data_IF_031551047649
#
_entry.id   IF_031551047649
#
_cell.length_a   1.000
_cell.length_b   1.000
_cell.length_c   1.000
_cell.angle_alpha   90.00
_cell.angle_beta   90.00
_cell.angle_gamma   90.00
#
_symmetry.space_group_name_H-M   'P 1'
#
loop_
_entity.id
_entity.type
_entity.pdbx_description
1 polymer ?
#
# COMPACT_ATOMS: atom_id res chain seq x y z
N UNK A 1 55.20 10.26 -6.91
CA UNK A 1 53.74 10.06 -5.88
C UNK A 1 52.43 11.08 -7.09
N UNK A 2 51.21 10.33 -7.08
CA UNK A 2 50.35 11.06 -8.01
C UNK A 2 49.47 11.40 -6.77
N UNK A 3 48.53 12.20 -7.47
CA UNK A 3 47.57 12.88 -6.77
C UNK A 3 46.45 11.95 -6.30
N UNK A 4 46.17 10.55 -6.84
CA UNK A 4 45.38 9.52 -6.85
C UNK A 4 46.18 8.89 -5.39
N UNK A 5 47.43 8.51 -5.15
CA UNK A 5 47.75 8.30 -4.06
C UNK A 5 48.05 8.83 -2.79
N UNK A 6 48.42 10.25 -3.47
CA UNK A 6 47.99 11.27 -2.01
C UNK A 6 47.12 11.11 -1.43
N UNK A 7 45.33 11.59 -2.08
CA UNK A 7 44.25 11.24 -1.46
C UNK A 7 44.15 9.89 -0.62
N UNK A 8 44.71 8.50 -1.71
CA UNK A 8 44.43 7.32 -0.53
C UNK A 8 45.60 7.26 0.68
N UNK A 9 46.73 7.56 0.76
CA UNK A 9 47.50 7.80 1.57
C UNK A 9 46.94 8.68 2.55
N UNK A 10 46.46 9.64 2.87
CA UNK A 10 45.77 10.47 3.49
C UNK A 10 44.40 9.89 4.36
N UNK A 11 43.80 9.11 3.30
CA UNK A 11 42.96 8.41 3.75
C UNK A 11 42.89 7.73 4.97
N UNK A 12 44.00 6.80 4.22
CA UNK A 12 44.95 6.03 5.51
C UNK A 12 44.90 6.26 6.85
N UNK A 13 45.99 7.08 6.43
CA UNK A 13 46.56 8.12 7.55
C UNK A 13 45.12 8.53 8.70
N UNK A 14 44.60 9.24 8.11
CA UNK A 14 43.31 9.88 8.71
C UNK A 14 41.97 8.42 9.62
N UNK A 15 42.13 7.40 8.91
CA UNK A 15 41.67 6.01 9.71
C UNK A 15 42.41 5.24 10.74
N UNK A 16 43.71 5.57 10.40
CA UNK A 16 44.76 4.80 11.55
C UNK A 16 44.68 5.82 12.76
N UNK A 17 44.65 7.12 12.59
CA UNK A 17 44.42 8.20 13.52
C UNK A 17 42.90 8.74 14.23
N UNK A 18 42.03 7.09 14.05
CA UNK A 18 40.63 7.19 14.53
C UNK A 18 39.86 8.38 14.32
N UNK A 19 40.49 8.67 13.06
CA UNK A 19 39.16 10.02 11.96
C UNK A 19 39.85 11.09 13.16
N UNK A 20 40.68 11.54 13.46
CA UNK A 20 40.88 12.32 14.16
C UNK A 20 41.81 13.59 13.48
N UNK A 21 41.19 14.82 12.66
CA UNK A 21 41.91 15.63 12.02
C UNK A 21 43.12 16.03 12.39
N UNK A 22 43.38 16.61 13.57
CA UNK A 22 44.58 17.11 13.88
C UNK A 22 45.89 16.14 14.46
N UNK A 23 45.72 15.27 14.90
CA UNK A 23 46.10 14.28 15.11
C UNK A 23 46.87 13.44 14.04
N UNK A 24 45.97 13.22 13.36
CA UNK A 24 46.44 12.81 11.83
C UNK A 24 47.62 13.94 10.62
N UNK A 25 46.95 15.46 10.80
CA UNK A 25 47.90 15.97 10.37
C UNK A 25 49.29 16.26 10.87
N UNK A 26 49.48 15.91 12.46
CA UNK A 26 50.45 16.22 12.92
C UNK A 26 51.65 15.00 12.57
N UNK A 27 51.10 13.79 12.59
CA UNK A 27 51.96 12.91 12.34
C UNK A 27 51.92 12.38 10.42
N UNK A 28 51.37 13.10 9.86
CA UNK A 28 51.53 13.07 8.26
C UNK A 28 53.60 13.29 7.95
N UNK A 29 53.59 12.13 6.84
CA UNK A 29 54.60 12.27 6.44
C UNK A 29 55.35 13.55 5.62
N UNK A 30 56.81 14.45 5.62
CA UNK A 30 56.70 14.96 4.95
C UNK A 30 56.50 15.20 3.22
N UNK A 31 56.64 13.63 2.49
CA UNK A 31 55.72 13.72 1.54
C UNK A 31 54.83 13.85 1.09
N UNK A 32 53.89 14.02 2.11
CA UNK A 32 52.44 14.01 1.87
C UNK A 32 51.56 14.96 3.11
N UNK A 33 52.47 15.69 3.34
CA UNK A 33 52.33 17.27 4.15
C UNK A 33 51.19 17.87 3.41
N UNK A 34 50.11 18.18 3.61
CA UNK A 34 48.92 18.93 2.93
C UNK A 34 48.84 20.59 4.11
N UNK A 35 47.93 21.27 3.58
CA UNK A 35 47.24 22.46 4.44
C UNK A 35 46.19 21.59 5.14
N UNK A 36 45.73 22.18 6.06
CA UNK A 36 44.59 21.22 6.46
C UNK A 36 43.58 21.58 5.79
N UNK A 37 43.19 22.74 4.86
CA UNK A 37 41.79 22.78 4.03
C UNK A 37 42.24 21.87 2.58
N UNK A 38 43.23 21.11 2.34
CA UNK A 38 43.61 20.11 1.41
C UNK A 38 43.44 19.08 1.61
N UNK A 39 43.38 18.85 3.45
CA UNK A 39 43.37 17.69 3.70
C UNK A 39 41.85 17.30 4.32
N UNK A 40 41.11 17.91 4.32
CA UNK A 40 39.81 17.96 4.26
C UNK A 40 38.87 17.71 3.04
N UNK A 41 39.71 17.94 1.62
CA UNK A 41 39.02 18.23 1.00
C UNK A 41 39.48 16.93 0.45
N UNK A 42 40.79 16.14 0.37
CA UNK A 42 41.16 14.94 -0.26
C UNK A 42 40.32 13.84 1.10
N UNK A 43 39.99 13.73 2.00
CA UNK A 43 39.40 13.28 3.00
C UNK A 43 37.71 12.92 2.28
N UNK A 44 37.59 13.70 2.00
CA UNK A 44 36.04 14.12 1.35
C UNK A 44 36.11 13.31 -0.20
N UNK A 45 36.87 13.76 -0.76
CA UNK A 45 37.23 13.16 -2.15
C UNK A 45 37.78 11.30 -1.91
N UNK A 46 38.61 10.86 -1.30
CA UNK A 46 38.70 9.48 -1.07
C UNK A 46 37.76 8.80 -0.34
N UNK A 47 36.78 9.33 0.38
CA UNK A 47 35.65 8.49 1.13
C UNK A 47 34.56 8.53 0.13
N UNK A 48 34.11 9.74 -1.11
CA UNK A 48 32.76 9.75 -1.53
C UNK A 48 32.86 9.93 -2.85
N UNK A 49 34.24 9.79 -3.16
CA UNK A 49 34.10 10.25 -5.08
C UNK A 49 33.76 8.84 -5.64
N UNK A 50 33.16 8.06 -6.52
CA UNK A 50 33.38 7.03 -7.51
C UNK A 50 34.71 7.00 -7.70
N UNK A 51 34.65 5.40 -7.97
CA UNK A 51 35.79 4.99 -7.48
C UNK A 51 36.17 5.00 -9.21
N UNK A 52 35.53 5.08 -10.61
CA UNK A 52 36.08 5.08 -11.62
C UNK A 52 36.05 6.50 -11.72
N UNK A 53 35.96 6.97 -11.28
CA UNK A 53 35.97 8.45 -11.37
C UNK A 53 37.60 9.40 -10.62
N UNK A 54 37.92 8.01 -9.51
CA UNK A 54 38.90 8.69 -9.14
C UNK A 54 40.42 8.25 -9.63
N UNK A 55 40.21 7.28 -10.97
CA UNK A 55 41.21 7.26 -11.78
C UNK A 55 40.96 8.51 -12.95
N UNK A 56 40.44 9.14 -13.15
CA UNK A 56 40.51 10.72 -14.17
C UNK A 56 40.64 11.50 -13.62
N UNK A 57 41.18 11.45 -12.05
CA UNK A 57 42.47 12.40 -11.61
C UNK A 57 43.55 12.33 -12.05
N UNK A 58 43.66 11.24 -12.76
CA UNK A 58 45.29 11.19 -13.09
C UNK A 58 46.19 11.05 -14.33
N UNK A 59 44.08 11.00 -14.93
CA UNK A 59 43.85 11.33 -16.64
C UNK A 59 44.84 12.83 -17.37
N UNK A 60 45.38 12.31 -18.15
CA UNK A 60 45.98 13.49 -19.05
C UNK A 60 44.60 13.87 -19.79
N UNK A 61 44.82 15.58 -20.42
CA UNK A 61 43.67 16.09 -21.40
C UNK A 61 42.67 16.79 -20.81
N UNK A 62 42.01 16.65 -21.95
CA UNK A 62 40.44 16.99 -21.39
C UNK A 62 39.31 16.63 -20.83
N UNK A 63 39.56 15.15 -20.81
CA UNK A 63 38.77 14.04 -19.60
C UNK A 63 39.69 13.94 -18.11
N UNK A 64 40.83 14.73 -17.62
CA UNK A 64 41.50 15.06 -16.71
C UNK A 64 40.22 15.55 -16.07
N UNK A 65 39.92 14.77 -14.23
CA UNK A 65 38.74 15.24 -13.28
C UNK A 65 40.01 16.36 -12.77
N UNK A 66 39.73 17.61 -12.30
CA UNK A 66 40.33 18.38 -11.54
C UNK A 66 39.77 18.02 -9.92
N UNK A 67 40.67 18.63 -9.24
CA UNK A 67 40.43 17.93 -7.32
C UNK A 67 39.32 18.97 -7.21
N UNK A 68 39.49 20.41 -7.53
CA UNK A 68 38.45 21.14 -6.99
C UNK A 68 36.87 20.92 -7.55
N UNK A 69 36.60 20.19 -8.96
CA UNK A 69 35.65 19.21 -9.20
C UNK A 69 35.19 18.25 -8.65
N UNK A 70 35.63 17.71 -8.37
CA UNK A 70 35.91 16.15 -7.72
C UNK A 70 35.28 16.17 -6.32
N UNK A 71 35.91 17.35 -5.71
CA UNK A 71 35.15 17.41 -4.00
C UNK A 71 33.85 18.28 -4.27
N UNK A 72 33.94 19.20 -5.22
CA UNK A 72 32.74 19.13 -5.46
C UNK A 72 31.29 18.14 -5.56
N UNK A 73 31.58 17.67 -6.88
CA UNK A 73 30.61 16.73 -7.31
C UNK A 73 30.57 15.02 -5.75
N UNK A 74 31.48 15.46 -4.82
CA UNK A 74 31.44 14.41 -3.52
C UNK A 74 30.86 14.91 -2.91
N UNK A 75 30.54 16.30 -2.77
CA UNK A 75 29.63 17.14 -2.06
C UNK A 75 28.37 17.53 -2.16
N UNK A 76 28.51 17.80 -3.03
CA UNK A 76 27.03 17.94 -3.82
C UNK A 76 25.93 16.92 -4.37
N UNK A 77 26.56 15.06 -4.78
CA UNK A 77 26.39 14.40 -5.38
C UNK A 77 26.48 13.44 -3.98
N UNK A 78 25.39 12.96 -3.52
CA UNK A 78 25.41 11.90 -2.69
C UNK A 78 25.53 10.53 -2.91
N UNK A 79 24.96 10.40 -4.12
CA UNK A 79 24.52 8.74 -4.66
C UNK A 79 26.01 8.97 -5.91
N UNK A 80 26.77 7.95 -5.09
CA UNK A 80 27.95 7.99 -5.93
C UNK A 80 27.69 7.65 -7.19
N UNK A 81 26.64 6.23 -7.69
CA UNK A 81 26.43 5.82 -8.82
C UNK A 81 26.29 7.09 -9.36
N UNK A 82 25.47 8.12 -9.48
CA UNK A 82 25.40 9.41 -10.07
C UNK A 82 26.57 10.21 -10.55
N UNK A 83 27.44 10.11 -9.95
CA UNK A 83 28.09 11.00 -9.93
C UNK A 83 29.07 10.72 -11.33
N UNK A 84 29.16 9.61 -11.78
CA UNK A 84 29.65 9.13 -12.84
C UNK A 84 29.13 9.37 -13.93
N UNK A 85 27.68 9.78 -13.97
CA UNK A 85 26.50 9.72 -15.03
C UNK A 85 26.34 11.20 -15.20
N UNK A 86 26.86 11.98 -14.28
CA UNK A 86 26.33 13.49 -14.07
C UNK A 86 28.19 13.90 -14.83
N UNK A 87 29.03 13.48 -14.71
CA UNK A 87 30.61 13.72 -15.04
C UNK A 87 30.40 13.28 -16.81
N UNK A 88 29.92 12.46 -16.86
CA UNK A 88 29.83 11.78 -18.26
C UNK A 88 29.13 13.04 -19.16
N UNK A 89 27.78 13.33 -18.87
CA UNK A 89 27.39 13.85 -19.36
C UNK A 89 27.68 15.73 -19.95
N UNK A 90 28.35 15.90 -18.73
CA UNK A 90 29.15 17.25 -18.92
C UNK A 90 30.31 16.66 -19.53
N UNK A 91 30.88 15.63 -20.03
CA UNK A 91 32.22 15.71 -21.20
C UNK A 91 31.15 15.48 -22.35
N UNK A 92 30.40 14.53 -22.07
CA UNK A 92 29.30 14.86 -23.86
C UNK A 92 29.30 16.46 -24.13
N UNK A 93 28.89 17.14 -23.21
CA UNK A 93 28.32 18.37 -23.71
C UNK A 93 29.63 19.35 -23.56
N UNK A 94 30.84 18.77 -24.02
CA UNK A 94 31.77 19.65 -23.79
C UNK A 94 32.57 20.59 -23.38
N UNK A 95 32.40 20.46 -21.89
CA UNK A 95 32.33 21.47 -21.00
C UNK A 95 33.60 21.36 -20.30
N UNK A 96 34.60 22.23 -19.91
CA UNK A 96 36.27 22.26 -19.82
C UNK A 96 35.68 22.31 -18.12
N UNK A 97 36.64 22.33 -17.27
CA UNK A 97 36.81 22.04 -15.77
C UNK A 97 36.25 22.84 -15.06
N UNK A 98 36.46 24.51 -15.40
CA UNK A 98 35.60 25.82 -14.50
C UNK A 98 34.20 25.48 -15.13
N UNK A 99 33.72 25.24 -16.52
CA UNK A 99 32.59 25.37 -16.78
C UNK A 99 31.95 24.21 -15.77
N UNK A 100 32.19 22.76 -15.22
CA UNK A 100 31.61 21.75 -15.15
C UNK A 100 31.29 22.24 -13.43
N UNK A 101 32.42 23.31 -12.98
CA UNK A 101 32.08 23.86 -11.78
C UNK A 101 31.10 24.73 -11.18
N UNK A 102 31.11 25.66 -12.60
CA UNK A 102 29.65 27.06 -12.39
C UNK A 102 28.29 26.40 -13.16
N UNK A 103 28.38 24.21 -13.66
CA UNK A 103 26.96 24.43 -14.21
C UNK A 103 26.78 23.29 -13.06
N UNK A 104 27.14 22.95 -12.39
CA UNK A 104 26.87 21.58 -11.86
C UNK A 104 25.14 21.74 -11.53
N UNK A 105 24.79 22.65 -10.92
CA UNK A 105 23.76 22.85 -10.29
C UNK A 105 22.61 22.55 -11.52
N UNK A 106 22.89 22.72 -12.62
CA UNK A 106 22.08 22.39 -13.75
C UNK A 106 21.59 21.15 -13.81
N UNK A 107 22.76 20.30 -13.61
CA UNK A 107 22.69 19.06 -13.32
C UNK A 107 22.17 18.17 -12.56
N UNK A 108 21.82 19.27 -10.78
CA UNK A 108 21.40 18.44 -10.15
C UNK A 108 20.02 19.20 -9.37
N UNK A 109 19.38 19.80 -10.50
CA UNK A 109 18.51 20.35 -10.56
C UNK A 109 17.13 18.96 -10.53
N UNK A 110 16.04 18.66 -9.83
CA UNK A 110 15.23 17.82 -9.61
C UNK A 110 14.05 17.96 -11.07
N UNK A 111 13.25 17.51 -11.99
CA UNK A 111 12.82 17.63 -12.96
C UNK A 111 10.76 17.64 -12.84
N UNK A 112 10.99 17.57 -10.97
CA UNK A 112 9.72 17.40 -10.19
C UNK A 112 9.11 19.11 -9.65
N UNK A 113 10.47 18.80 -8.86
CA UNK A 113 9.89 20.52 -8.48
C UNK A 113 10.81 21.86 -8.66
N UNK A 114 11.54 21.50 -9.76
CA UNK A 114 12.49 22.52 -10.10
C UNK A 114 13.41 22.81 -8.81
N UNK A 115 14.07 22.43 -8.41
CA UNK A 115 14.52 22.73 -6.99
C UNK A 115 16.06 21.89 -7.21
N UNK A 116 17.21 22.51 -6.82
CA UNK A 116 18.33 21.91 -7.04
C UNK A 116 18.59 20.71 -5.40
N UNK A 117 18.99 19.07 -5.50
CA UNK A 117 18.96 18.72 -4.43
C UNK A 117 20.20 17.72 -4.74
N UNK A 118 20.73 17.44 -3.52
CA UNK A 118 22.18 16.46 -3.26
C UNK A 118 21.40 15.63 -3.29
N UNK A 119 20.50 14.92 -2.48
CA UNK A 119 19.53 13.69 -2.62
C UNK A 119 18.54 13.28 -3.75
N UNK A 120 19.86 12.80 -4.89
CA UNK A 120 18.90 12.16 -5.19
C UNK A 120 19.04 10.77 -6.14
N UNK A 121 17.96 10.47 -6.50
CA UNK A 121 17.60 9.24 -6.80
C UNK A 121 18.01 9.16 -8.38
N UNK A 122 18.65 7.73 -9.14
CA UNK A 122 18.25 7.52 -10.22
C UNK A 122 16.88 6.45 -10.81
N UNK A 123 15.67 6.77 -11.63
CA UNK A 123 15.27 5.88 -11.48
C UNK A 123 15.36 5.04 -12.92
N UNK A 124 15.20 4.20 -12.54
CA UNK A 124 15.73 2.62 -13.46
C UNK A 124 15.33 2.46 -15.09
N UNK A 125 13.83 3.17 -15.20
CA UNK A 125 12.98 3.34 -16.25
C UNK A 125 13.68 3.76 -17.29
N UNK A 126 14.17 4.94 -16.88
CA UNK A 126 14.50 6.27 -17.87
C UNK A 126 15.53 7.04 -17.50
N UNK A 127 16.37 6.40 -16.43
CA UNK A 127 17.98 6.94 -16.11
C UNK A 127 17.35 8.96 -15.63
N UNK A 128 16.68 9.40 -15.67
CA UNK A 128 15.98 10.46 -14.89
C UNK A 128 16.72 10.57 -13.51
N UNK A 129 17.49 11.78 -13.16
CA UNK A 129 17.57 11.89 -11.73
C UNK A 129 16.42 13.15 -11.13
N UNK A 130 15.99 12.34 -9.97
CA UNK A 130 14.51 13.12 -8.82
C UNK A 130 15.13 13.27 -7.60
N UNK A 131 14.96 14.42 -6.92
CA UNK A 131 15.30 14.42 -5.81
C UNK A 131 14.60 13.58 -4.55
N UNK A 132 14.81 13.18 -4.01
CA UNK A 132 14.17 12.07 -2.59
C UNK A 132 13.02 12.40 -1.85
N UNK A 133 12.93 13.88 -1.48
CA UNK A 133 11.70 14.49 -1.28
C UNK A 133 10.42 13.84 -2.63
N UNK A 134 10.82 14.40 -3.66
CA UNK A 134 9.53 14.58 -4.73
C UNK A 134 9.40 12.39 -5.07
N UNK A 135 10.40 11.89 -4.92
CA UNK A 135 9.84 10.44 -4.95
C UNK A 135 9.67 9.78 -4.04
N UNK A 136 9.95 10.24 -2.53
CA UNK A 136 9.27 9.71 -1.68
C UNK A 136 7.60 9.81 -1.46
N UNK A 137 7.73 10.92 -1.77
CA UNK A 137 6.01 11.86 -1.83
C UNK A 137 5.33 11.20 -3.24
N UNK A 138 5.76 10.83 -3.86
CA UNK A 138 5.43 10.38 -5.05
C UNK A 138 4.74 8.97 -5.20
N UNK A 139 5.67 8.53 -4.35
CA UNK A 139 5.13 6.64 -3.74
C UNK A 139 4.66 6.69 -2.68
N UNK A 140 4.27 8.25 -1.89
CA UNK A 140 3.32 7.66 -0.83
C UNK A 140 2.13 7.82 -1.07
N UNK A 141 1.98 9.15 -2.49
CA UNK A 141 0.57 9.08 -3.20
C UNK A 141 0.02 8.06 -3.68
N UNK A 142 0.94 7.18 -4.27
CA UNK A 142 0.85 5.85 -5.73
C UNK A 142 0.22 4.61 -4.59
N UNK A 143 0.52 4.72 -3.13
CA UNK A 143 0.10 3.75 -2.44
C UNK A 143 -1.10 4.16 -1.71
N UNK A 144 -1.33 5.42 -1.33
CA UNK A 144 -2.42 6.01 -0.55
C UNK A 144 -3.37 6.37 -1.48
N UNK A 145 -3.12 6.92 -2.63
CA UNK A 145 -4.78 6.95 -3.50
C UNK A 145 -5.99 6.28 -3.33
N UNK A 146 -7.01 6.75 -3.57
CA UNK A 146 -8.14 5.91 -4.14
C UNK A 146 -8.01 5.19 -4.44
N UNK A 147 -7.78 5.08 -5.70
CA UNK A 147 -7.25 4.22 -6.85
C UNK A 147 -6.43 3.80 -6.73
N UNK A 148 -5.77 2.68 -6.55
CA UNK A 148 -4.55 1.76 -6.66
C UNK A 148 -4.07 1.60 -8.31
N UNK A 149 -2.80 2.25 -8.59
CA UNK A 149 -2.68 2.30 -10.26
C UNK A 149 -1.22 1.36 -10.49
N UNK A 150 -0.39 1.28 -9.48
CA UNK A 150 0.68 0.80 -8.86
C UNK A 150 1.87 1.90 -8.77
N UNK A 151 2.92 2.02 -8.47
CA UNK A 151 3.85 2.73 -8.59
C UNK A 151 4.80 2.84 -9.90
N UNK A 152 4.71 3.91 -10.52
CA UNK A 152 4.69 4.62 -11.63
C UNK A 152 5.85 5.25 -11.86
N UNK A 153 6.70 5.20 -12.31
CA UNK A 153 7.84 6.49 -12.66
C UNK A 153 7.06 7.63 -12.42
N UNK A 154 7.54 8.74 -11.89
CA UNK A 154 6.88 10.23 -11.85
C UNK A 154 7.00 10.84 -13.58
N UNK A 155 8.09 10.52 -14.25
CA UNK A 155 8.97 11.34 -15.32
C UNK A 155 8.05 10.74 -16.73
N UNK A 156 8.34 8.94 -16.71
CA UNK A 156 7.80 8.46 -18.02
C UNK A 156 6.64 7.29 -18.05
N UNK A 157 6.09 7.21 -16.42
CA UNK A 157 4.62 6.85 -16.38
C UNK A 157 4.93 5.01 -16.28
N UNK A 158 6.52 4.81 -16.68
CA UNK A 158 6.68 3.16 -16.74
C UNK A 158 6.73 2.60 -14.72
N UNK A 159 5.81 1.69 -14.88
CA UNK A 159 5.72 0.84 -13.50
C UNK A 159 7.28 0.72 -13.06
N UNK A 160 7.76 0.93 -11.97
CA UNK A 160 8.65 0.60 -11.10
C UNK A 160 9.06 -0.87 -10.51
N UNK A 161 10.39 -1.32 -10.94
CA UNK A 161 10.02 -2.65 -10.29
C UNK A 161 10.15 -3.02 -8.78
N UNK A 162 10.03 -4.36 -8.37
CA UNK A 162 9.69 -4.19 -6.65
C UNK A 162 10.98 -4.18 -6.30
N UNK A 163 11.80 -4.44 -6.98
CA UNK A 163 13.02 -4.71 -5.84
C UNK A 163 13.56 -3.26 -6.08
N UNK A 164 13.47 -2.25 -6.50
CA UNK A 164 13.72 -1.19 -6.56
C UNK A 164 12.79 -0.12 -5.47
N UNK A 165 11.37 -0.58 -5.64
CA UNK A 165 10.36 -0.05 -4.52
C UNK A 165 11.06 -0.40 -2.83
N UNK A 166 11.28 -1.69 -2.96
CA UNK A 166 11.37 -2.43 -1.84
C UNK A 166 12.98 -1.91 -1.25
N UNK A 167 13.93 -1.42 -1.88
CA UNK A 167 14.85 -0.59 -1.81
C UNK A 167 15.21 0.83 -1.26
N UNK A 168 14.13 1.05 -2.00
CA UNK A 168 13.71 2.77 -1.78
C UNK A 168 12.93 2.64 -0.32
N UNK A 169 11.89 2.30 -0.19
CA UNK A 169 11.10 2.47 0.78
C UNK A 169 10.89 1.23 2.06
N UNK A 170 11.89 0.49 2.00
CA UNK A 170 12.35 -0.49 3.31
C UNK A 170 13.68 0.05 3.78
N UNK A 171 14.68 0.85 3.50
CA UNK A 171 15.46 1.44 3.35
C UNK A 171 16.60 0.42 4.50
N UNK A 172 16.67 -1.18 4.01
CA UNK A 172 17.06 -2.48 4.68
C UNK A 172 18.90 -2.21 4.65
N UNK A 173 18.95 -2.81 6.01
CA UNK A 173 20.33 -2.77 6.60
C UNK A 173 21.33 -3.42 5.68
N UNK A 174 21.18 -4.56 4.73
CA UNK A 174 20.92 -5.38 3.82
C UNK A 174 22.20 -4.74 2.26
N UNK A 175 21.38 -3.56 1.83
CA UNK A 175 21.14 -2.96 0.51
C UNK A 175 22.46 -1.86 0.72
N UNK A 176 23.39 -2.07 0.68
CA UNK A 176 24.95 -0.85 1.07
C UNK A 176 24.82 -0.13 0.29
N UNK A 177 24.32 -0.40 -1.06
CA UNK A 177 24.43 0.48 -1.92
C UNK A 177 23.49 2.00 -1.35
N UNK A 178 22.85 1.92 -0.87
CA UNK A 178 21.30 3.13 -0.51
C UNK A 178 21.78 3.23 0.84
N UNK A 179 22.75 3.44 1.12
CA UNK A 179 22.73 3.71 2.79
C UNK A 179 23.34 5.15 3.18
N UNK A 180 23.20 6.15 1.87
CA UNK A 180 23.67 7.02 1.90
C UNK A 180 22.38 7.79 2.33
N UNK A 181 20.78 6.93 1.94
CA UNK A 181 19.83 7.61 2.21
C UNK A 181 19.43 7.63 3.66
N UNK A 182 20.16 6.99 4.74
CA UNK A 182 20.27 7.15 5.90
C UNK A 182 20.60 8.44 6.40
N UNK A 183 21.50 8.89 5.30
CA UNK A 183 21.81 10.57 6.04
C UNK A 183 20.55 11.14 6.05
N UNK A 184 20.13 11.35 4.76
CA UNK A 184 18.45 12.39 4.69
C UNK A 184 17.70 12.44 5.86
N UNK A 185 18.19 12.97 7.16
CA UNK A 185 17.39 12.71 7.74
C UNK A 185 16.02 13.03 7.98
N UNK A 186 15.15 13.94 7.21
CA UNK A 186 13.73 13.85 7.00
C UNK A 186 13.11 12.77 6.51
N UNK A 187 14.10 11.68 5.67
CA UNK A 187 13.13 10.44 4.80
C UNK A 187 13.59 9.38 6.57
N UNK A 188 14.62 9.73 6.64
CA UNK A 188 15.14 8.40 8.15
C UNK A 188 14.08 8.42 9.27
N UNK A 189 13.80 9.62 9.31
CA UNK A 189 12.92 9.82 10.53
C UNK A 189 11.68 9.21 10.48
N UNK A 190 11.12 9.36 9.11
CA UNK A 190 9.75 8.67 8.57
C UNK A 190 9.92 7.09 8.07
N UNK A 191 11.49 6.72 8.28
CA UNK A 191 11.35 5.21 8.13
C UNK A 191 10.64 4.11 8.51
N UNK A 192 10.12 4.16 9.50
CA UNK A 192 8.52 3.21 9.94
C UNK A 192 7.58 3.21 9.16
N UNK A 193 7.19 4.57 8.97
CA UNK A 193 6.15 4.82 8.00
C UNK A 193 6.04 4.41 6.74
N UNK A 194 7.72 4.57 5.97
CA UNK A 194 7.92 4.11 4.10
C UNK A 194 7.86 2.53 4.39
N UNK A 195 8.24 2.16 5.48
CA UNK A 195 8.63 0.55 5.95
C UNK A 195 6.78 -0.03 5.79
N UNK A 196 6.12 0.87 6.38
CA UNK A 196 4.31 0.42 6.32
C UNK A 196 3.50 0.55 5.35
N UNK A 197 3.97 1.88 4.40
CA UNK A 197 4.06 1.96 3.21
C UNK A 197 4.40 0.72 2.10
N UNK A 198 5.32 0.42 2.37
CA UNK A 198 5.93 -0.84 1.64
C UNK A 198 4.78 -2.28 1.96
N UNK A 199 4.73 -2.45 2.88
CA UNK A 199 4.08 -3.83 3.81
C UNK A 199 2.56 -3.45 2.91
N UNK A 200 1.95 -2.18 3.20
CA UNK A 200 0.46 -2.32 2.49
C UNK A 200 0.05 -1.96 1.22
N UNK A 201 1.84 -1.66 0.32
CA UNK A 201 1.71 -2.30 -0.88
C UNK A 201 1.42 -3.70 -1.43
N UNK A 202 2.08 -4.01 -0.79
CA UNK A 202 2.38 -6.13 -0.71
C UNK A 202 0.95 -6.04 -0.70
N UNK A 203 0.40 -5.66 0.44
CA UNK A 203 -1.25 -6.46 0.62
C UNK A 203 -1.86 -6.02 -0.39
N UNK A 204 -1.51 -4.92 -0.72
CA UNK A 204 -3.16 -4.66 -1.77
C UNK A 204 -2.86 -5.35 -3.15
N UNK A 205 -1.66 -5.20 -3.38
CA UNK A 205 -1.24 -6.48 -4.21
C UNK A 205 -2.04 -7.98 -4.12
N UNK A 206 -1.44 -8.31 -3.27
CA UNK A 206 -1.94 -9.67 -2.47
C UNK A 206 -3.80 -10.05 -3.10
N UNK A 207 -4.05 -9.36 -2.44
CA UNK A 207 -5.48 -8.99 -2.06
C UNK A 207 -6.05 -8.42 -3.65
N UNK A 208 -5.78 -8.13 -4.68
CA UNK A 208 -6.11 -7.88 -6.35
C UNK A 208 -5.23 -9.42 -6.66
N UNK A 209 -4.17 -10.30 -6.62
CA UNK A 209 -4.17 -11.13 -6.92
C UNK A 209 -5.16 -12.37 -6.44
N UNK A 210 -5.28 -12.39 -5.61
CA UNK A 210 -6.79 -12.97 -4.95
C UNK A 210 -7.89 -13.05 -5.29
N UNK A 211 -8.25 -11.84 -6.11
CA UNK A 211 -9.71 -11.33 -6.72
C UNK A 211 -9.76 -11.57 -8.23
N UNK A 212 -8.29 -11.61 -8.26
CA UNK A 212 -8.22 -11.88 -10.16
C UNK A 212 -7.93 -12.71 -10.80
N UNK A 213 -7.34 -13.62 -9.49
CA UNK A 213 -6.84 -15.57 -9.59
C UNK A 213 -5.66 -15.43 -10.37
N UNK A 214 -4.62 -13.95 -10.83
CA UNK A 214 -3.76 -13.93 -11.34
C UNK A 214 -2.41 -13.69 -10.43
N UNK A 215 -1.53 -14.13 -10.80
CA UNK A 215 -0.11 -13.99 -10.10
C UNK A 215 0.93 -12.98 -10.92
N UNK A 216 1.06 -11.72 -10.27
CA UNK A 216 1.86 -10.76 -10.48
C UNK A 216 3.39 -11.07 -11.08
N UNK A 217 4.17 -10.59 -11.65
CA UNK A 217 5.74 -10.67 -11.85
C UNK A 217 6.12 -10.20 -11.72
N UNK A 218 7.07 -10.78 -10.17
CA UNK A 218 7.21 -9.74 -9.14
C UNK A 218 8.71 -8.81 -9.65
N UNK A 219 8.88 -9.08 -11.08
CA UNK A 219 9.96 -8.59 -11.69
C UNK A 219 9.59 -7.27 -12.66
N UNK A 220 8.48 -7.05 -12.89
CA UNK A 220 8.10 -6.23 -13.56
C UNK A 220 7.23 -5.51 -12.43
N UNK A 221 6.56 -5.78 -11.91
CA UNK A 221 4.77 -5.26 -10.57
C UNK A 221 4.30 -4.84 -11.80
N UNK A 222 3.87 -5.07 -13.02
CA UNK A 222 3.01 -4.54 -14.27
C UNK A 222 1.42 -4.95 -13.42
N UNK A 223 0.89 -3.95 -12.74
CA UNK A 223 -0.29 -4.43 -12.54
C UNK A 223 -1.47 -4.35 -14.00
N UNK A 224 -0.73 -3.88 -14.88
CA UNK A 224 -2.02 -4.21 -16.15
C UNK A 224 -1.99 -5.79 -16.56
N UNK A 225 -0.92 -5.92 -16.15
CA UNK A 225 -0.70 -7.70 -16.32
C UNK A 225 -2.04 -8.56 -15.79
N UNK A 226 -2.70 -8.29 -14.18
CA UNK A 226 -3.32 -9.17 -13.31
C UNK A 226 -4.98 -8.32 -13.59
N UNK A 227 -4.80 -6.78 -13.46
CA UNK A 227 -5.92 -5.75 -13.53
C UNK A 227 -6.87 -5.59 -14.38
N UNK A 228 -8.30 -5.87 -14.78
CA UNK A 228 -9.16 -5.80 -15.42
C UNK A 228 -8.67 -4.04 -16.05
N UNK A 229 -8.69 -3.89 -17.74
CA UNK A 229 -8.60 -2.46 -17.47
C UNK A 229 -10.01 -1.62 -17.66
N UNK A 230 -11.22 -1.98 -17.57
CA UNK A 230 -12.55 -1.81 -17.11
C UNK A 230 -12.90 -1.52 -15.94
N UNK A 231 -11.82 -1.92 -15.16
CA UNK A 231 -11.96 -1.45 -13.79
C UNK A 231 -10.95 -0.92 -12.87
N UNK A 232 -11.34 0.49 -11.78
CA UNK A 232 -10.48 0.76 -10.78
C UNK A 232 -10.27 -0.01 -9.79
N UNK A 233 -9.33 -0.43 -8.83
CA UNK A 233 -8.78 -1.02 -7.72
C UNK A 233 -8.57 0.00 -6.53
N UNK A 234 -9.28 -0.04 -5.16
CA UNK A 234 -9.02 0.81 -4.35
C UNK A 234 -9.16 -0.17 -2.95
N UNK A 235 -8.69 0.70 -1.87
CA UNK A 235 -8.52 -0.09 -0.65
C UNK A 235 -10.15 1.03 0.27
N UNK A 236 -10.94 -0.16 0.55
CA UNK A 236 -11.94 0.57 1.85
C UNK A 236 -11.11 1.57 2.69
N UNK A 237 -12.06 2.57 2.26
CA UNK A 237 -11.23 3.86 3.07
C UNK A 237 -11.81 4.08 4.58
N UNK A 238 -12.77 2.93 4.80
CA UNK A 238 -13.44 3.09 6.52
C UNK A 238 -12.47 2.13 7.13
N UNK A 239 -12.14 0.76 6.76
CA UNK A 239 -11.32 -0.52 7.86
C UNK A 239 -10.07 -0.79 6.72
N UNK A 240 -9.41 0.41 6.29
CA UNK A 240 -8.05 0.21 5.79
C UNK A 240 -7.48 1.15 6.80
N UNK A 241 -6.22 0.58 7.98
CA UNK A 241 -5.75 1.24 8.74
C UNK A 241 -4.98 1.70 8.31
N UNK A 242 -4.79 3.54 8.94
CA UNK A 242 -3.90 4.42 8.73
C UNK A 242 -2.92 4.14 8.59
N UNK A 243 -1.75 4.37 8.09
CA UNK A 243 -0.42 3.93 8.32
C UNK A 243 0.11 5.18 9.95
N UNK A 244 0.93 4.18 10.31
CA UNK A 244 1.23 4.84 11.33
C UNK A 244 3.04 4.90 11.11
N UNK A 245 3.54 5.79 12.35
CA UNK A 245 4.71 6.37 11.63
C UNK A 245 5.88 5.54 12.80
N UNK A 246 5.20 4.73 13.46
CA UNK A 246 5.84 3.31 13.97
C UNK A 246 6.98 2.76 13.84
N UNK A 247 8.11 2.87 14.22
CA UNK A 247 9.43 1.41 13.89
C UNK A 247 8.56 0.36 13.78
N UNK A 248 7.47 0.08 14.48
CA UNK A 248 6.77 -1.07 14.98
C UNK A 248 6.17 -1.77 13.48
N UNK A 249 6.42 -2.55 12.80
CA UNK A 249 5.43 -3.42 11.47
C UNK A 249 4.54 -3.43 11.06
N UNK A 250 3.55 -2.36 10.71
CA UNK A 250 2.15 -2.72 10.66
C UNK A 250 1.68 -3.67 9.85
N UNK A 251 0.73 -4.52 10.52
CA UNK A 251 0.20 -5.39 9.65
C UNK A 251 -1.12 -4.75 9.16
N UNK A 252 -1.80 -5.85 7.78
CA UNK A 252 -2.38 -5.01 6.86
C UNK A 252 -3.28 -6.29 6.44
N UNK A 253 -3.77 -7.44 7.42
CA UNK A 253 -4.38 -8.15 7.29
C UNK A 253 -5.85 -8.10 6.61
N UNK A 254 -6.85 -7.21 6.82
CA UNK A 254 -7.55 -6.92 7.11
C UNK A 254 -7.91 -5.86 6.15
N UNK A 255 -7.02 -5.77 5.35
CA UNK A 255 -7.31 -4.88 4.00
C UNK A 255 -7.99 -5.29 3.29
N UNK A 256 -9.44 -4.60 3.32
CA UNK A 256 -9.70 -4.73 1.98
C UNK A 256 -10.03 -3.96 0.46
N UNK A 257 -10.17 -5.07 -0.96
CA UNK A 257 -9.96 -4.51 -1.90
C UNK A 257 -11.56 -4.28 -2.80
N UNK A 258 -11.57 -3.22 -3.03
CA UNK A 258 -13.14 -3.11 -4.08
C UNK A 258 -12.65 -2.31 -5.39
N UNK A 259 -13.88 -2.58 -6.03
CA UNK A 259 -13.72 -2.34 -7.89
C UNK A 259 -14.42 -1.69 -7.96
N UNK A 260 -14.59 -0.52 -9.16
CA UNK A 260 -15.30 0.46 -9.77
C UNK A 260 -15.00 0.05 -11.22
N UNK A 261 -16.10 0.54 -11.29
CA UNK A 261 -16.34 0.25 -13.04
C UNK A 261 -16.08 1.59 -14.03
N UNK A 262 -15.15 1.51 -14.82
CA UNK A 262 -14.06 2.94 -15.46
C UNK A 262 -15.20 3.60 -16.47
N UNK A 263 -16.22 4.41 -15.91
CA UNK A 263 -17.55 4.88 -17.08
C UNK A 263 -16.12 6.04 -17.52
N UNK A 264 -17.15 5.93 -19.16
CA UNK A 264 -16.22 7.08 -19.74
C UNK A 264 -16.15 8.43 -20.00
N UNK A 265 -17.22 8.58 -19.34
CA UNK A 265 -17.99 9.84 -18.80
C UNK A 265 -19.18 9.56 -17.71
N UNK A 266 -19.86 10.50 -16.67
CA UNK A 266 -20.67 10.43 -16.25
C UNK A 266 -21.65 10.98 -17.19
N UNK A 267 -23.32 10.77 -17.12
CA UNK A 267 -24.59 11.28 -18.03
C UNK A 267 -24.12 12.75 -18.37
N UNK A 268 -23.65 13.44 -17.87
CA UNK A 268 -23.03 14.78 -18.07
C UNK A 268 -21.93 15.09 -18.96
N UNK A 269 -21.38 14.36 -19.05
CA UNK A 269 -20.21 14.28 -20.13
C UNK A 269 -18.77 14.60 -19.24
N UNK A 270 -18.66 14.70 -18.02
CA UNK A 270 -17.53 15.18 -17.11
C UNK A 270 -16.54 13.52 -16.99
N UNK A 271 -15.32 14.22 -16.46
CA UNK A 271 -14.07 13.36 -16.11
C UNK A 271 -15.10 12.49 -14.95
N UNK A 272 -14.75 11.20 -14.59
CA UNK A 272 -15.26 10.15 -13.89
C UNK A 272 -14.50 10.55 -12.22
N UNK A 273 -14.94 11.72 -11.03
CA UNK A 273 -14.13 11.87 -10.35
C UNK A 273 -14.43 10.64 -8.92
N UNK A 274 -13.32 9.68 -9.04
CA UNK A 274 -13.49 9.07 -8.01
C UNK A 274 -13.47 9.61 -6.29
N UNK A 275 -14.41 8.91 -5.38
CA UNK A 275 -14.68 8.95 -4.36
C UNK A 275 -13.97 7.75 -3.38
N UNK A 276 -14.05 8.20 -1.80
CA UNK A 276 -13.41 7.14 -1.16
C UNK A 276 -14.83 6.28 -1.05
N UNK A 277 -15.92 6.88 -0.46
CA UNK A 277 -16.98 6.17 -1.15
C UNK A 277 -17.08 5.07 -1.80
N UNK A 278 -16.81 4.70 -2.65
CA UNK A 278 -16.87 4.38 -4.21
C UNK A 278 -16.45 2.75 -4.12
N UNK A 279 -15.17 2.87 -3.04
CA UNK A 279 -14.55 1.90 -2.37
C UNK A 279 -14.74 1.27 -1.12
N UNK A 280 -15.98 1.97 -0.41
CA UNK A 280 -16.16 1.00 0.56
C UNK A 280 -16.86 -0.22 0.58
N UNK A 281 -16.21 -0.93 1.56
CA UNK A 281 -16.50 -2.69 1.46
C UNK A 281 -18.21 -2.63 2.05
N UNK A 282 -18.61 -3.72 1.90
CA UNK A 282 -20.51 -3.98 1.99
C UNK A 282 -20.46 -4.08 3.74
N UNK A 283 -19.39 -4.42 4.34
CA UNK A 283 -19.61 -4.19 5.85
C UNK A 283 -19.15 -2.94 6.22
N UNK A 284 -18.56 -1.86 5.45
CA UNK A 284 -18.58 -0.52 6.05
C UNK A 284 -19.91 0.38 5.28
N UNK A 285 -20.25 0.28 3.96
CA UNK A 285 -21.21 0.78 3.50
C UNK A 285 -23.22 0.66 4.66
N UNK A 286 -22.33 -0.13 5.29
CA UNK A 286 -23.45 -1.27 5.94
C UNK A 286 -24.15 -0.23 7.00
N UNK A 287 -24.18 1.26 7.12
CA UNK A 287 -25.40 1.77 7.98
C UNK A 287 -27.11 1.89 7.27
N UNK A 288 -26.67 1.06 6.29
CA UNK A 288 -28.55 0.77 5.72
C UNK A 288 -28.45 -0.87 5.93
N UNK A 289 -27.84 -1.20 7.21
CA UNK A 289 -28.26 -2.70 7.17
C UNK A 289 -29.76 -2.64 8.14
N UNK A 290 -30.82 -3.32 7.74
CA UNK A 290 -31.82 -3.19 8.50
C UNK A 290 -31.62 -4.73 9.27
N UNK A 291 -31.36 -4.23 10.52
CA UNK A 291 -31.27 -5.08 12.03
C UNK A 291 -32.94 -5.83 12.27
N UNK A 292 -32.47 -7.04 12.26
CA UNK A 292 -34.01 -7.56 12.21
C UNK A 292 -33.46 -8.25 13.53
N UNK A 293 -34.85 -8.05 14.51
CA UNK A 293 -35.34 -9.29 15.52
C UNK A 293 -35.92 -10.57 15.92
N UNK A 294 -35.13 -11.56 16.03
CA UNK A 294 -36.29 -12.63 16.42
C UNK A 294 -37.40 -12.08 17.46
N UNK A 295 -38.72 -12.92 15.97
CA UNK A 295 -39.73 -12.53 16.95
C UNK A 295 -40.19 -13.65 17.91
N UNK A 296 -39.11 -14.69 18.39
CA UNK A 296 -39.22 -15.00 19.13
C UNK A 296 -38.56 -15.09 20.88
N UNK A 297 -36.93 -14.99 19.88
CA UNK A 297 -35.98 -14.53 21.45
C UNK A 297 -35.63 -13.95 21.33
N UNK A 298 -35.49 -12.65 20.63
CA UNK A 298 -35.30 -11.24 20.69
C UNK A 298 -33.70 -10.92 20.30
N UNK A 299 -32.85 -11.90 19.60
CA UNK A 299 -31.85 -11.69 19.38
C UNK A 299 -31.78 -10.86 18.43
N UNK A 300 -31.02 -9.39 18.05
CA UNK A 300 -30.71 -8.56 17.00
C UNK A 300 -29.72 -9.25 16.02
N UNK A 301 -29.81 -9.57 14.57
CA UNK A 301 -28.44 -9.64 13.58
C UNK A 301 -28.81 -8.64 12.33
N UNK A 302 -27.70 -8.98 11.57
CA UNK A 302 -27.72 -8.61 10.24
C UNK A 302 -28.59 -9.01 9.39
N UNK A 303 -29.21 -7.95 8.28
CA UNK A 303 -30.01 -8.76 7.33
C UNK A 303 -29.49 -8.96 6.36
N UNK A 304 -28.91 -10.13 5.69
CA UNK A 304 -28.83 -10.09 4.43
C UNK A 304 -28.69 -9.36 3.39
N UNK A 305 -29.13 -8.86 2.24
CA UNK A 305 -29.23 -8.49 0.97
C UNK A 305 -30.12 -9.39 0.13
N UNK A 306 -31.28 -8.99 0.15
CA UNK A 306 -32.64 -9.96 -0.72
C UNK A 306 -33.04 -11.17 -0.05
N UNK A 307 -32.93 -11.40 1.46
CA UNK A 307 -33.33 -12.23 2.14
C UNK A 307 -34.38 -12.18 3.19
N UNK A 308 -35.65 -13.17 2.78
CA UNK A 308 -36.49 -12.90 3.94
C UNK A 308 -36.89 -14.11 4.40
N UNK A 309 -36.45 -13.84 6.21
CA UNK A 309 -36.15 -14.85 7.41
C UNK A 309 -36.65 -16.41 7.34
N UNK A 310 -35.59 -16.84 8.23
CA UNK A 310 -36.63 -18.25 9.31
C UNK A 310 -35.89 -18.51 10.43
N UNK A 311 -36.68 -18.83 11.46
CA UNK A 311 -36.76 -19.76 12.61
C UNK A 311 -35.33 -20.36 13.54
N UNK A 312 -35.17 -19.67 14.84
CA UNK A 312 -34.55 -20.15 15.93
C UNK A 312 -35.11 -20.98 16.54
N UNK A 313 -33.75 -22.86 16.37
CA UNK A 313 -33.72 -23.50 17.03
C UNK A 313 -32.59 -24.50 17.08
N UNK A 314 -31.75 -24.56 18.56
CA UNK A 314 -30.09 -24.85 18.68
C UNK A 314 -29.65 -24.14 18.26
N UNK A 315 -29.57 -22.73 18.41
CA UNK A 315 -28.62 -22.05 18.26
C UNK A 315 -27.69 -22.18 16.93
N UNK A 316 -28.47 -22.20 15.65
CA UNK A 316 -27.89 -22.30 14.40
C UNK A 316 -28.84 -21.76 13.59
N UNK A 317 -28.56 -20.75 12.75
CA UNK A 317 -28.85 -19.68 11.64
C UNK A 317 -29.38 -20.03 10.16
N UNK A 318 -30.52 -19.78 9.99
CA UNK A 318 -31.15 -19.86 8.44
C UNK A 318 -31.42 -18.81 7.65
N UNK A 319 -31.67 -18.51 6.17
CA UNK A 319 -31.70 -17.13 5.79
C UNK A 319 -32.52 -17.72 4.47
N UNK A 320 -33.89 -17.35 4.55
CA UNK A 320 -34.14 -17.47 2.88
C UNK A 320 -33.90 -16.32 1.85
N UNK A 321 -33.58 -16.53 0.42
CA UNK A 321 -33.41 -15.34 0.11
C UNK A 321 -34.32 -15.54 -1.21
N UNK A 322 -34.48 -13.86 -1.44
CA UNK A 322 -35.70 -14.16 -2.62
C UNK A 322 -35.69 -13.87 -3.86
N UNK A 323 -34.18 -14.05 -4.52
CA UNK A 323 -33.50 -13.82 -5.36
C UNK A 323 -34.16 -15.30 -6.57
N UNK A 324 -35.11 -14.75 -7.02
CA UNK A 324 -35.65 -15.47 -8.04
C UNK A 324 -34.72 -15.46 -9.37
N UNK A 325 -33.87 -16.58 -9.81
CA UNK A 325 -32.99 -16.78 -10.67
C UNK A 325 -33.66 -17.41 -11.96
N UNK A 326 -33.45 -17.10 -13.24
CA UNK A 326 -33.82 -17.20 -14.08
C UNK A 326 -34.65 -18.80 -13.87
N UNK A 327 -35.93 -19.14 -14.66
CA UNK A 327 -36.37 -20.27 -14.74
C UNK A 327 -35.62 -20.76 -15.71
N UNK A 328 -34.10 -21.95 -15.41
CA UNK A 328 -33.85 -22.86 -16.19
C UNK A 328 -33.31 -23.72 -14.96
N UNK A 329 -32.72 -25.05 -15.16
CA UNK A 329 -32.80 -26.11 -14.24
C UNK A 329 -31.28 -25.62 -13.26
N UNK A 330 -31.04 -24.59 -12.97
CA UNK A 330 -30.05 -24.10 -12.40
C UNK A 330 -30.55 -23.17 -11.06
N UNK A 331 -31.85 -22.35 -11.29
CA UNK A 331 -32.59 -22.00 -10.76
C UNK A 331 -33.31 -22.40 -9.52
N UNK A 332 -33.00 -22.79 -8.31
CA UNK A 332 -33.88 -23.41 -7.25
C UNK A 332 -32.84 -22.71 -6.18
N UNK A 333 -33.68 -22.25 -5.09
CA UNK A 333 -33.22 -21.82 -3.41
C UNK A 333 -31.82 -22.06 -3.75
N UNK A 334 -31.07 -21.40 -3.35
CA UNK A 334 -29.56 -21.59 -2.99
C UNK A 334 -29.32 -21.12 -1.24
N UNK A 335 -29.52 -22.52 -0.68
CA UNK A 335 -29.60 -22.79 0.92
C UNK A 335 -28.33 -22.70 1.26
N UNK A 336 -27.59 -21.54 1.93
CA UNK A 336 -26.37 -21.99 2.94
C UNK A 336 -26.06 -23.43 4.08
N UNK A 337 -26.09 -23.70 4.10
CA UNK A 337 -25.32 -24.70 5.18
C UNK A 337 -23.67 -25.06 5.79
N UNK A 338 -23.76 -24.77 6.92
CA UNK A 338 -22.34 -24.97 7.00
C UNK A 338 -22.26 -25.66 8.41
N UNK A 339 -22.08 -26.79 8.64
CA UNK A 339 -21.04 -27.95 9.33
C UNK A 339 -22.22 -29.30 10.13
N UNK A 340 -21.87 -30.13 10.48
CA UNK A 340 -21.34 -31.64 9.99
C UNK A 340 -22.52 -32.65 10.58
N UNK A 341 -23.12 -33.38 9.28
CA UNK A 341 -23.19 -35.15 9.40
C UNK A 341 -24.43 -35.23 8.40
N UNK A 342 -25.49 -34.40 8.33
CA UNK A 342 -26.24 -34.69 7.21
C UNK A 342 -26.59 -32.65 6.90
N UNK A 343 -27.52 -33.13 5.28
CA UNK A 343 -26.91 -32.21 4.61
C UNK A 343 -28.23 -30.99 3.70
N UNK A 344 -28.27 -30.07 3.19
CA UNK A 344 -29.51 -29.53 2.43
C UNK A 344 -30.53 -30.86 1.56
N UNK A 345 -30.04 -31.32 1.25
CA UNK A 345 -30.96 -32.70 0.90
C UNK A 345 -31.75 -33.77 1.43
N UNK A 346 -31.84 -33.45 3.00
CA UNK A 346 -32.64 -34.05 3.42
C UNK A 346 -33.98 -33.39 3.26
N UNK A 347 -34.94 -34.66 2.61
CA UNK A 347 -36.08 -34.32 2.38
C UNK A 347 -36.94 -34.16 3.37
N UNK A 348 -36.74 -33.84 4.80
CA UNK A 348 -37.80 -33.52 5.49
C UNK A 348 -38.11 -31.88 5.60
N UNK A 349 -36.76 -31.14 5.07
CA UNK A 349 -36.81 -29.27 5.01
C UNK A 349 -38.14 -28.74 4.25
N UNK A 350 -38.55 -29.92 3.58
CA UNK A 350 -39.26 -29.22 1.76
C UNK A 350 -40.76 -29.31 1.95
N UNK A 351 -41.87 -28.96 1.86
CA UNK A 351 -42.78 -29.16 1.35
C UNK A 351 -43.77 -28.45 -0.04
N UNK A 352 -43.44 -28.97 -1.51
CA UNK A 352 -44.09 -29.46 -2.53
C UNK A 352 -44.79 -28.38 -3.12
N UNK A 353 -44.31 -27.75 -4.07
CA UNK A 353 -45.16 -27.18 -5.01
C UNK A 353 -45.68 -28.41 -5.40
N UNK A 354 -47.46 -27.94 -5.24
CA UNK A 354 -48.20 -29.61 -6.53
C UNK A 354 -48.55 -30.44 -5.49
N UNK A 355 -48.65 -30.29 -4.01
CA UNK A 355 -49.59 -30.63 -3.24
C UNK A 355 -50.45 -29.97 -2.07
N UNK A 356 -51.34 -30.71 -1.73
CA UNK A 356 -52.48 -29.81 -1.23
C UNK A 356 -51.97 -30.22 0.61
N UNK A 357 -51.08 -30.16 1.11
CA UNK A 357 -50.76 -30.43 2.23
C UNK A 357 -50.21 -29.27 3.09
N UNK A 358 -50.06 -29.60 4.57
CA UNK A 358 -50.37 -28.25 5.27
C UNK A 358 -48.52 -27.46 5.52
N UNK A 359 -48.65 -26.14 5.28
CA UNK A 359 -47.86 -25.02 5.68
C UNK A 359 -47.26 -24.66 6.61
N UNK A 360 -45.50 -24.97 6.36
CA UNK A 360 -44.27 -24.11 7.71
C UNK A 360 -44.44 -22.85 8.33
N UNK A 361 -45.14 -22.58 8.58
CA UNK A 361 -45.38 -21.22 9.69
C UNK A 361 -45.71 -21.93 10.84
N UNK A 362 -44.79 -21.85 11.59
CA UNK A 362 -44.77 -22.38 12.78
C UNK A 362 -45.55 -22.01 13.92
N UNK A 363 -46.83 -22.24 14.32
CA UNK A 363 -47.81 -21.47 14.92
C UNK A 363 -47.42 -21.24 16.19
N UNK A 364 -46.53 -22.30 16.94
CA UNK A 364 -45.79 -22.44 18.16
C UNK A 364 -44.53 -22.51 18.21
N UNK A 365 -44.13 -21.84 19.49
CA UNK A 365 -42.27 -21.79 19.86
C UNK A 365 -42.40 -22.79 21.15
N UNK A 366 -41.42 -24.10 21.04
CA UNK A 366 -41.63 -25.23 22.27
C UNK A 366 -39.83 -24.65 23.02
N UNK A 367 -39.04 -23.98 22.01
CA UNK A 367 -37.18 -23.35 22.56
C UNK A 367 -37.59 -22.85 23.96
N UNK A 368 -36.02 -23.74 24.82
CA UNK A 368 -36.36 -22.94 26.43
C UNK A 368 -36.36 -21.82 26.30
N UNK A 369 -36.41 -20.60 25.74
CA UNK A 369 -36.53 -19.25 25.69
C UNK A 369 -37.85 -19.09 25.92
N UNK A 370 -38.45 -19.91 25.14
CA UNK A 370 -39.92 -19.33 24.64
C UNK A 370 -41.09 -20.41 25.51
N UNK A 371 -41.19 -21.31 26.05
CA UNK A 371 -41.58 -22.56 27.49
C UNK A 371 -41.96 -21.67 28.53
N UNK A 372 -40.66 -20.39 28.75
CA UNK A 372 -41.73 -19.73 29.95
C UNK A 372 -42.47 -18.60 29.51
N UNK A 373 -43.02 -18.30 28.09
CA UNK A 373 -43.90 -17.54 27.60
C UNK A 373 -45.39 -18.32 26.99
N UNK A 374 -45.09 -19.79 27.26
CA UNK A 374 -45.80 -20.42 26.28
C UNK A 374 -46.17 -20.42 24.80
N UNK A 375 -44.93 -20.16 24.28
CA UNK A 375 -44.69 -20.25 22.74
C UNK A 375 -45.26 -19.13 22.51
N UNK A 376 -45.77 -17.16 23.15
CA UNK A 376 -46.55 -16.90 22.27
C UNK A 376 -44.83 -15.95 21.97
N UNK A 377 -45.02 -15.25 20.75
CA UNK A 377 -44.41 -14.37 19.86
C UNK A 377 -43.86 -13.11 20.78
N UNK A 378 -42.74 -12.53 21.14
CA UNK A 378 -42.08 -11.56 21.41
C UNK A 378 -43.27 -10.19 20.09
N UNK A 379 -43.38 -9.33 20.87
CA UNK A 379 -43.76 -7.68 20.03
C UNK A 379 -42.54 -7.40 19.24
N UNK A 380 -43.65 -6.96 17.84
CA UNK A 380 -42.77 -6.65 16.46
C UNK A 380 -42.10 -5.54 16.55
N UNK A 381 -42.35 -4.81 17.92
CA UNK A 381 -41.72 -3.22 17.67
C UNK A 381 -39.79 -3.93 18.26
N UNK A 382 -39.08 -3.56 17.67
CA UNK A 382 -37.07 -3.73 17.94
C UNK A 382 -37.08 -3.97 19.08
N UNK A 383 -37.30 -2.91 19.79
CA UNK A 383 -37.02 -2.81 21.40
C UNK A 383 -37.88 -3.12 22.25
N UNK A 384 -38.89 -3.64 21.98
CA UNK A 384 -39.98 -4.29 22.94
C UNK A 384 -39.80 -5.44 22.99
N UNK A 385 -39.32 -6.02 24.36
CA UNK A 385 -39.57 -7.88 25.01
C UNK A 385 -40.80 -8.41 25.47
N UNK A 386 -42.05 -7.46 25.78
CA UNK A 386 -43.03 -7.95 25.44
C UNK A 386 -43.60 -8.65 24.81
N UNK A 387 -44.30 -9.75 25.25
CA UNK A 387 -44.71 -10.58 24.40
C UNK A 387 -46.41 -10.42 23.56
N UNK A 388 -46.61 -11.03 22.44
CA UNK A 388 -47.83 -10.68 21.78
C UNK A 388 -48.80 -11.28 22.16
N UNK A 389 -50.23 -11.32 22.45
CA UNK A 389 -51.00 -12.24 23.03
C UNK A 389 -51.77 -13.44 21.88
N UNK A 390 -51.68 -14.32 22.19
CA UNK A 390 -51.83 -15.71 21.76
C UNK A 390 -53.59 -15.40 20.72
N UNK A 391 -53.87 -14.43 20.14
CA UNK A 391 -55.45 -14.33 19.65
C UNK A 391 -55.22 -14.33 18.33
N UNK A 392 -55.78 -15.92 17.74
CA UNK A 392 -55.75 -16.38 16.82
C UNK A 392 -55.16 -16.70 15.16
N UNK A 393 -54.42 -17.42 14.23
CA UNK A 393 -54.15 -17.18 13.05
C UNK A 393 -53.69 -16.10 12.30
N UNK A 394 -52.76 -15.46 13.24
CA UNK A 394 -52.07 -14.54 12.57
C UNK A 394 -51.21 -13.59 13.57
N UNK A 395 -50.50 -14.36 14.45
CA UNK A 395 -50.06 -13.67 15.78
C UNK A 395 -48.48 -13.35 15.47
N UNK A 396 -47.65 -13.29 14.59
CA UNK A 396 -46.44 -12.90 13.72
C UNK A 396 -45.96 -11.47 13.75
N UNK A 397 -46.98 -10.69 13.73
CA UNK A 397 -46.86 -9.58 13.14
C UNK A 397 -47.89 -8.73 14.21
N UNK A 398 -47.61 -9.05 15.41
CA UNK A 398 -48.78 -8.08 16.27
C UNK A 398 -47.74 -7.39 16.84
N UNK A 399 -47.92 -6.14 17.32
CA UNK A 399 -47.37 -5.01 19.00
C UNK A 399 -48.18 -5.88 19.71
N UNK A 400 -47.28 -6.01 20.93
CA UNK A 400 -47.54 -5.86 22.42
C UNK A 400 -49.33 -4.74 22.48
N UNK A 401 -49.66 -5.45 23.93
CA UNK A 401 -50.28 -4.29 24.42
C UNK A 401 -49.89 -3.13 25.01
N UNK A 402 -48.62 -3.49 25.40
CA UNK A 402 -47.84 -1.79 25.79
C UNK A 402 -47.56 -1.20 24.56
N UNK A 403 -47.09 -1.71 23.36
CA UNK A 403 -46.84 -1.08 21.93
C UNK A 403 -47.48 -1.06 20.73
N UNK A 404 -49.11 -1.47 21.35
CA UNK A 404 -50.74 -0.88 20.34
C UNK A 404 -50.65 -0.01 20.24
#
# INVERSE_FOLDING_TARGET
MDIKDRITEVCHYFTLCNKDYNETLRILPKSIRVSHTTFKKYIIIGNQLDYCLQEKLIQKGKHKLSISFAHLLSTHVKNIDHQYDIYLKMCQDNLSNKEKINSIHDYTVCPICYEQSFHQEKLPCCGSLVCLHCLYKHLDISINSIAFTGCKCPICNTTLPHSYIYDILYLSHKNKTKKWIRGVYSIYSFRGYYRNCFQKLNRIIERIEFITKKNINKLTMNLDEITDKNLYYGTCTLCCPKINNTRKTQFFTDLKINTVEKQCVNSQGDLVILKDEMFSCDSCTSTNNEYKKCPHCGIKTLRPTACNYVICGDHRWCFICNERLPNNHNGHNVHFWTGPGSSPFSNQCRTSINYNGPHFILDWCDCNSCKKGHGAPLCMNLDCYNRSPILSNNHFQKLCQTCS
#
